data_IF_685407801021
#
_entry.id   IF_685407801021
#
_cell.length_a   1.000
_cell.length_b   1.000
_cell.length_c   1.000
_cell.angle_alpha   90.00
_cell.angle_beta   90.00
_cell.angle_gamma   90.00
#
_symmetry.space_group_name_H-M   'P 1'
#
loop_
_entity.id
_entity.type
_entity.pdbx_description
1 polymer ?
#
# COMPACT_ATOMS: atom_id res chain seq x y z
N UNK A 1 13.20 -22.31 17.32
CA UNK A 1 12.34 -23.12 16.75
C UNK A 1 13.27 -22.83 14.83
N UNK A 2 13.11 -23.52 14.62
CA UNK A 2 13.70 -23.40 12.72
C UNK A 2 12.92 -22.24 12.32
N UNK A 3 12.98 -21.43 11.81
CA UNK A 3 12.54 -20.25 11.21
C UNK A 3 12.32 -21.11 9.63
N UNK A 4 10.95 -21.07 8.85
CA UNK A 4 10.74 -21.76 7.84
C UNK A 4 10.80 -20.78 6.90
N UNK A 5 12.10 -21.15 5.60
CA UNK A 5 12.87 -20.86 5.30
C UNK A 5 12.04 -20.18 3.98
N UNK A 6 10.92 -21.30 3.52
CA UNK A 6 9.92 -20.38 2.35
C UNK A 6 9.21 -19.02 2.85
N UNK A 7 8.48 -19.13 4.05
CA UNK A 7 8.04 -18.37 4.61
C UNK A 7 8.99 -16.73 4.36
N UNK A 8 10.40 -17.09 4.95
CA UNK A 8 11.13 -15.89 5.23
C UNK A 8 11.10 -15.22 3.44
N UNK A 9 11.37 -16.66 2.36
CA UNK A 9 11.58 -15.60 1.35
C UNK A 9 10.55 -15.50 0.54
N UNK A 10 9.03 -15.60 0.77
CA UNK A 10 8.07 -15.22 0.35
C UNK A 10 7.78 -13.49 0.97
N UNK A 11 8.32 -13.65 2.67
CA UNK A 11 7.99 -12.36 3.63
C UNK A 11 9.13 -11.59 2.68
N UNK A 12 10.30 -12.24 2.07
CA UNK A 12 11.43 -11.11 1.15
C UNK A 12 11.33 -10.49 0.04
N UNK A 13 10.22 -10.93 -0.77
CA UNK A 13 9.58 -11.02 -1.81
C UNK A 13 8.58 -9.83 -1.82
N UNK A 14 7.47 -10.52 -0.76
CA UNK A 14 6.59 -9.05 -0.75
C UNK A 14 7.30 -7.88 -0.55
N UNK A 15 8.10 -7.99 0.26
CA UNK A 15 8.89 -6.56 0.86
C UNK A 15 9.51 -5.52 -0.60
N UNK A 16 9.95 -6.57 -1.38
CA UNK A 16 10.92 -5.93 -2.65
C UNK A 16 9.99 -5.62 -3.67
N UNK A 17 8.89 -5.88 -3.73
CA UNK A 17 7.59 -6.12 -4.38
C UNK A 17 7.06 -4.48 -3.87
N UNK A 18 6.60 -4.42 -2.61
CA UNK A 18 6.32 -3.61 -2.31
C UNK A 18 6.97 -2.24 -2.32
N UNK A 19 8.26 -2.26 -2.15
CA UNK A 19 9.17 -0.77 -2.27
C UNK A 19 9.16 -0.64 -3.50
N UNK A 20 9.45 -1.44 -4.82
CA UNK A 20 9.23 -1.45 -6.21
C UNK A 20 8.05 -0.32 -6.38
N UNK A 21 6.78 -1.02 -5.93
CA UNK A 21 5.44 -0.54 -6.14
C UNK A 21 5.29 0.94 -5.39
N UNK A 22 5.99 1.03 -3.97
CA UNK A 22 5.93 2.59 -3.72
C UNK A 22 6.78 3.22 -4.79
N UNK A 23 8.14 3.10 -4.84
CA UNK A 23 8.79 4.12 -5.90
C UNK A 23 8.21 4.82 -6.89
N UNK A 24 7.83 3.34 -7.72
CA UNK A 24 6.84 3.83 -8.95
C UNK A 24 5.63 4.89 -8.82
N UNK A 25 5.23 4.24 -7.99
CA UNK A 25 3.76 5.59 -7.38
C UNK A 25 3.61 7.17 -7.15
N UNK A 26 5.14 6.85 -6.68
CA UNK A 26 5.56 8.22 -5.99
C UNK A 26 6.17 8.93 -7.41
N UNK A 27 6.61 8.69 -8.25
CA UNK A 27 6.92 9.13 -9.90
C UNK A 27 5.68 9.39 -10.54
N UNK A 28 5.06 8.19 -10.87
CA UNK A 28 3.86 7.89 -11.45
C UNK A 28 2.63 9.55 -10.60
N UNK A 29 2.40 9.27 -9.48
CA UNK A 29 1.44 9.94 -9.08
C UNK A 29 2.31 11.85 -8.71
N UNK A 30 3.53 12.25 -9.00
CA UNK A 30 4.06 13.28 -9.18
C UNK A 30 4.03 13.44 -10.80
N UNK A 31 3.84 12.60 -11.46
CA UNK A 31 4.25 13.00 -12.98
C UNK A 31 2.30 13.25 -13.54
N UNK A 32 1.75 12.97 -12.48
CA UNK A 32 -0.02 13.26 -12.67
C UNK A 32 -0.54 14.22 -12.35
N UNK A 33 1.09 15.08 -11.57
CA UNK A 33 0.61 16.41 -10.56
C UNK A 33 -0.39 16.08 -9.60
N UNK A 34 -0.98 15.03 -8.99
CA UNK A 34 -1.20 14.82 -7.41
C UNK A 34 -0.71 15.01 -6.44
N UNK A 35 -1.78 15.70 -5.75
CA UNK A 35 -1.17 16.12 -4.56
C UNK A 35 -1.06 14.78 -3.72
N UNK A 36 -0.04 15.18 -2.44
CA UNK A 36 -0.42 13.85 -1.14
C UNK A 36 -1.39 13.92 -0.81
N UNK A 37 -2.26 14.70 -1.02
CA UNK A 37 -3.83 14.77 -0.03
C UNK A 37 -4.28 13.90 -0.94
N UNK A 38 -4.69 13.73 -2.32
CA UNK A 38 -5.40 13.17 -2.86
C UNK A 38 -4.86 12.07 -2.83
N UNK A 39 -3.49 11.57 -2.73
CA UNK A 39 -3.54 10.33 -2.70
C UNK A 39 -3.88 9.61 -1.72
N UNK A 40 -3.69 10.27 -0.55
CA UNK A 40 -4.62 9.52 0.45
C UNK A 40 -5.98 9.45 0.40
N UNK A 41 -6.80 10.24 -0.50
CA UNK A 41 -8.33 10.04 -0.62
C UNK A 41 -8.47 9.15 -1.37
N UNK A 42 -7.98 8.75 -2.08
CA UNK A 42 -7.79 7.37 -3.06
C UNK A 42 -7.53 6.43 -2.59
N UNK A 43 -6.56 6.47 -1.67
CA UNK A 43 -6.16 5.25 -0.52
C UNK A 43 -7.76 4.71 -0.11
N UNK A 44 -8.31 5.61 0.55
CA UNK A 44 -9.65 5.74 1.16
C UNK A 44 -10.15 4.99 0.14
N UNK A 45 -10.51 5.79 -1.28
CA UNK A 45 -11.81 5.47 -1.68
C UNK A 45 -11.20 3.90 -2.13
N UNK A 46 -9.98 3.83 -2.70
CA UNK A 46 -10.31 2.30 -2.92
C UNK A 46 -9.98 0.83 -1.83
N UNK A 47 -9.48 1.60 -0.68
CA UNK A 47 -10.09 0.66 0.42
C UNK A 47 -11.74 -0.05 0.80
N UNK A 48 -12.39 1.03 0.42
CA UNK A 48 -14.04 1.02 0.60
C UNK A 48 -14.41 -0.08 -0.57
N UNK A 49 -13.81 -0.12 -1.73
CA UNK A 49 -14.13 -0.95 -3.06
C UNK A 49 -13.29 -2.25 -2.77
N UNK A 50 -12.62 -2.56 -1.91
CA UNK A 50 -11.73 -3.61 -1.60
C UNK A 50 -12.74 -4.59 -0.59
N UNK A 51 -13.17 -4.12 0.15
CA UNK A 51 -14.54 -4.50 1.12
C UNK A 51 -15.53 -4.84 0.67
N UNK A 52 -15.79 -5.17 -0.80
CA UNK A 52 -16.76 -5.58 -1.86
C UNK A 52 -15.88 -6.96 -2.55
N UNK A 53 -14.64 -6.66 -2.50
CA UNK A 53 -14.39 -8.40 -3.55
C UNK A 53 -14.75 -9.29 -2.59
N UNK A 54 -14.78 -10.18 -3.64
CA UNK A 54 -15.45 -12.27 -2.88
C UNK A 54 -13.84 -12.61 -3.38
N UNK A 55 -13.31 -13.45 -2.31
CA UNK A 55 -12.43 -14.48 -1.96
C UNK A 55 -12.71 -15.62 -2.51
N UNK A 56 -12.35 -16.28 -3.58
CA UNK A 56 -12.73 -17.83 -3.42
C UNK A 56 -12.29 -18.95 -2.53
N UNK A 57 -12.84 -19.88 -2.19
CA UNK A 57 -12.80 -20.61 -0.87
C UNK A 57 -12.34 -19.98 0.32
N UNK A 58 -12.26 -18.81 0.66
CA UNK A 58 -12.58 -18.13 1.86
C UNK A 58 -13.59 -18.56 2.85
N UNK A 59 -13.69 -18.87 4.15
CA UNK A 59 -14.58 -19.23 4.93
C UNK A 59 -15.34 -17.82 4.96
N UNK A 60 -16.63 -17.90 5.55
CA UNK A 60 -17.69 -16.30 5.80
C UNK A 60 -16.70 -16.21 6.84
N UNK A 61 -15.94 -16.45 7.92
CA UNK A 61 -14.92 -15.82 8.70
C UNK A 61 -13.89 -15.48 8.67
N UNK A 62 -13.13 -15.93 7.52
CA UNK A 62 -11.58 -15.83 7.37
C UNK A 62 -12.27 -14.61 6.35
N UNK A 63 -13.24 -14.43 5.42
CA UNK A 63 -13.63 -13.54 4.33
C UNK A 63 -13.62 -11.89 4.53
N UNK A 64 -14.72 -11.78 5.96
CA UNK A 64 -14.47 -10.63 6.79
C UNK A 64 -13.25 -10.06 7.08
N UNK A 65 -12.12 -11.05 7.80
CA UNK A 65 -11.37 -10.79 8.09
C UNK A 65 -9.94 -10.26 7.36
N UNK A 66 -9.91 -11.22 6.25
CA UNK A 66 -9.34 -10.90 4.84
C UNK A 66 -9.27 -9.19 4.49
N UNK A 67 -10.86 -9.20 4.51
CA UNK A 67 -11.17 -7.75 3.92
C UNK A 67 -10.80 -6.93 4.58
N UNK A 68 -11.01 -6.84 6.10
CA UNK A 68 -10.45 -5.83 6.79
C UNK A 68 -8.98 -5.44 6.71
N UNK A 69 -8.09 -6.39 6.91
CA UNK A 69 -6.70 -6.47 6.56
C UNK A 69 -6.38 -5.79 5.13
N UNK A 70 -6.86 -6.60 4.17
CA UNK A 70 -6.59 -5.58 2.67
C UNK A 70 -7.14 -4.23 2.76
N UNK A 71 -8.38 -4.08 3.22
CA UNK A 71 -8.86 -2.63 3.30
C UNK A 71 -7.37 -2.09 4.28
N UNK A 72 -7.16 -1.96 5.45
CA UNK A 72 -5.84 -1.42 6.10
C UNK A 72 -4.57 -1.69 5.20
N UNK A 73 -4.23 -2.72 4.16
CA UNK A 73 -3.40 -2.51 3.91
C UNK A 73 -3.27 -1.61 2.84
N UNK A 74 -4.28 -1.43 2.01
CA UNK A 74 -4.03 -0.23 1.10
C UNK A 74 -4.06 0.91 1.20
N UNK A 75 -5.04 1.60 2.45
CA UNK A 75 -4.85 2.51 3.55
C UNK A 75 -3.47 3.12 3.55
N UNK A 76 -2.66 2.57 4.21
CA UNK A 76 -1.04 2.22 4.90
C UNK A 76 -0.30 2.13 3.38
N UNK A 77 -0.50 1.50 2.38
CA UNK A 77 0.36 1.61 1.46
C UNK A 77 0.25 3.11 0.72
N UNK A 78 -0.81 3.27 0.40
CA UNK A 78 -1.25 4.73 0.00
C UNK A 78 -0.17 5.98 0.64
N UNK A 79 -1.09 5.84 2.08
CA UNK A 79 -0.46 6.97 3.19
C UNK A 79 1.56 7.09 3.21
N UNK A 80 1.45 5.56 3.15
CA UNK A 80 3.58 5.58 2.73
C UNK A 80 3.68 6.37 1.50
N UNK A 81 3.29 6.21 0.40
CA UNK A 81 3.56 6.62 -0.94
C UNK A 81 2.94 8.33 -0.73
N UNK A 82 1.88 8.92 -0.02
CA UNK A 82 1.91 9.97 0.12
C UNK A 82 2.56 10.86 1.64
N UNK A 83 3.28 10.30 2.49
CA UNK A 83 4.33 10.25 2.66
C UNK A 83 5.98 11.11 2.43
N UNK A 84 5.93 9.99 1.64
CA UNK A 84 7.66 10.08 0.37
C UNK A 84 7.32 10.99 -0.83
N UNK A 85 5.79 11.35 -0.99
CA UNK A 85 5.98 12.88 -2.05
C UNK A 85 6.15 13.85 -1.05
N UNK A 86 6.09 14.15 0.16
CA UNK A 86 6.46 15.22 0.79
C UNK A 86 7.64 15.31 1.03
N UNK A 87 8.26 14.20 0.84
CA UNK A 87 10.00 14.59 1.00
C UNK A 87 10.82 15.44 0.56
N UNK A 88 10.56 15.76 -0.95
CA UNK A 88 10.80 16.51 -1.84
C UNK A 88 10.50 18.44 -1.95
N UNK A 89 9.05 17.94 -0.92
CA UNK A 89 8.86 20.21 -0.88
C UNK A 89 9.54 20.38 0.16
N UNK A 90 9.52 19.37 1.21
CA UNK A 90 10.52 19.84 2.96
C UNK A 90 12.13 20.06 2.15
N UNK A 91 12.86 19.43 1.16
CA UNK A 91 13.85 19.41 0.63
C UNK A 91 14.20 20.41 -0.04
N UNK A 92 13.41 21.23 -1.23
CA UNK A 92 13.70 21.88 -1.92
C UNK A 92 13.56 23.53 -1.45
N UNK A 93 12.76 23.71 0.04
CA UNK A 93 12.79 24.95 0.71
C UNK A 93 14.01 25.25 1.45
N UNK A 94 15.08 24.10 1.79
CA UNK A 94 16.24 24.06 2.69
C UNK A 94 17.58 23.87 1.67
N UNK A 95 17.13 24.68 0.46
CA UNK A 95 18.44 25.15 -0.21
C UNK A 95 18.22 26.42 -0.80
#
# INVERSE_FOLDING_TARGET
MAIDKDAVEQHAEASALRVLMQTVAVLVFEQCGMSPVRVRALGQSLSAEMSDIEIPGASRTDLDTIREANAWAVVAAFSSVAQAMRGDEDKAAST
#
